data_IF_386890312340
#
_entry.id   IF_386890312340
#
_cell.length_a   1.000
_cell.length_b   1.000
_cell.length_c   1.000
_cell.angle_alpha   90.00
_cell.angle_beta   90.00
_cell.angle_gamma   90.00
#
_symmetry.space_group_name_H-M   'P 1'
#
loop_
_entity.id
_entity.type
_entity.pdbx_description
1 polymer ?
#
# COMPACT_ATOMS: atom_id res chain seq x y z
N UNK A 1 -1.17 8.08 -9.35
CA UNK A 1 -2.12 8.22 -8.71
C UNK A 1 -3.55 8.89 -9.62
N UNK A 2 -4.56 8.54 -9.51
CA UNK A 2 -5.92 9.06 -10.42
C UNK A 2 -6.11 10.20 -10.69
N UNK A 3 -6.21 10.75 -11.71
CA UNK A 3 -6.71 12.29 -11.78
C UNK A 3 -7.75 12.62 -12.24
N UNK A 4 -8.37 11.93 -13.05
CA UNK A 4 -9.47 11.72 -14.40
C UNK A 4 -10.40 12.99 -13.86
N UNK A 5 -11.33 12.50 -13.56
CA UNK A 5 -12.74 13.52 -13.12
C UNK A 5 -13.08 13.89 -11.73
N UNK A 6 -12.51 13.16 -11.09
CA UNK A 6 -12.47 13.06 -9.64
C UNK A 6 -10.59 13.04 -9.38
N UNK A 7 -10.37 13.81 -8.26
CA UNK A 7 -9.08 14.01 -7.65
C UNK A 7 -8.96 12.90 -6.60
N UNK A 8 -8.33 12.12 -6.17
CA UNK A 8 -8.22 11.44 -4.77
C UNK A 8 -6.67 12.02 -4.11
N UNK A 9 -7.03 12.37 -2.84
CA UNK A 9 -6.33 13.03 -1.78
C UNK A 9 -6.07 11.65 -0.98
N UNK A 10 -4.04 11.62 -0.75
CA UNK A 10 -3.66 11.01 0.15
C UNK A 10 -3.63 11.80 1.59
N UNK A 11 -3.69 11.03 2.84
CA UNK A 11 -3.85 12.11 3.84
C UNK A 11 -2.64 10.88 4.51
N UNK A 12 -1.80 11.07 5.61
CA UNK A 12 -0.75 10.53 6.48
C UNK A 12 -0.78 10.65 7.85
N UNK A 13 -0.97 9.88 8.48
CA UNK A 13 -1.17 10.23 10.07
C UNK A 13 0.18 10.00 10.66
N UNK A 14 0.26 11.21 11.27
CA UNK A 14 1.57 11.39 11.72
C UNK A 14 1.42 10.39 12.84
N UNK A 15 3.06 9.32 13.18
CA UNK A 15 3.67 8.78 14.27
C UNK A 15 3.75 9.09 15.54
N UNK A 16 4.38 10.59 15.27
CA UNK A 16 5.13 11.11 16.12
C UNK A 16 6.20 10.61 16.97
N UNK A 17 6.58 10.80 18.05
CA UNK A 17 8.12 9.93 18.19
C UNK A 17 8.51 8.52 18.64
N UNK A 18 9.08 8.36 17.45
CA UNK A 18 9.76 6.50 17.77
C UNK A 18 11.05 6.28 17.22
N UNK A 19 10.98 4.90 18.11
CA UNK A 19 12.11 4.26 18.25
C UNK A 19 12.43 3.46 17.93
N UNK A 20 13.60 2.34 17.44
CA UNK A 20 13.49 1.34 16.87
C UNK A 20 12.79 0.00 17.23
N UNK A 21 12.55 -0.85 16.84
CA UNK A 21 11.15 -1.83 17.32
C UNK A 21 9.94 -1.65 17.40
N UNK A 22 9.64 0.16 17.42
CA UNK A 22 8.14 0.34 17.28
C UNK A 22 7.71 0.03 16.03
N UNK A 23 6.07 -0.34 16.31
CA UNK A 23 5.53 -0.44 14.96
C UNK A 23 4.88 1.04 14.35
N UNK A 24 4.64 1.45 13.45
CA UNK A 24 4.05 3.12 12.97
C UNK A 24 2.71 1.97 11.98
N UNK A 25 1.68 2.52 12.21
CA UNK A 25 0.32 2.19 10.77
C UNK A 25 0.79 3.60 10.33
N UNK A 26 -0.09 3.42 9.16
CA UNK A 26 -0.21 4.26 8.31
C UNK A 26 -1.47 4.10 7.65
N UNK A 27 -2.42 5.06 7.51
CA UNK A 27 -3.16 5.07 6.80
C UNK A 27 -3.66 6.20 5.70
N UNK A 28 -4.05 5.51 4.41
CA UNK A 28 -3.84 6.32 3.46
C UNK A 28 -5.17 6.54 2.93
N UNK A 29 -6.11 7.75 3.14
CA UNK A 29 -7.70 8.06 2.89
C UNK A 29 -7.30 8.64 1.50
N UNK A 30 -8.70 8.20 0.88
CA UNK A 30 -8.83 8.16 -0.63
C UNK A 30 -10.34 9.24 -0.37
N UNK A 31 -10.23 10.39 -1.37
CA UNK A 31 -11.35 11.29 -1.29
C UNK A 31 -11.90 11.17 -3.07
N UNK A 32 -12.88 10.72 -3.13
CA UNK A 32 -13.27 11.11 -5.01
C UNK A 32 -13.87 12.69 -4.49
N UNK A 33 -13.39 13.96 -5.17
CA UNK A 33 -13.39 15.30 -4.79
C UNK A 33 -14.72 15.57 -6.08
N UNK A 34 -14.50 14.78 -7.30
CA UNK A 34 -15.22 15.40 -8.42
C UNK A 34 -16.81 15.51 -8.52
N UNK A 35 -17.34 14.92 -10.05
CA UNK A 35 -19.21 15.05 -9.72
C UNK A 35 -18.53 13.54 -10.35
N UNK A 36 -18.58 12.66 -10.34
CA UNK A 36 -18.36 11.23 -11.00
C UNK A 36 -17.77 10.49 -10.42
N UNK A 37 -18.23 9.33 -10.57
CA UNK A 37 -17.58 7.88 -9.87
C UNK A 37 -16.33 7.98 -10.43
N UNK A 38 -15.14 7.27 -9.91
CA UNK A 38 -13.95 7.10 -10.11
C UNK A 38 -13.53 5.34 -10.08
N UNK A 39 -13.78 5.14 -11.12
CA UNK A 39 -12.68 3.38 -11.34
C UNK A 39 -11.63 3.02 -11.87
N UNK A 40 -11.29 2.16 -10.75
CA UNK A 40 -9.88 1.87 -11.63
C UNK A 40 -8.78 2.39 -10.47
N UNK A 41 -8.72 2.51 -9.64
CA UNK A 41 -8.17 3.90 -8.61
C UNK A 41 -7.11 2.47 -7.67
N UNK A 42 -6.30 3.44 -8.35
CA UNK A 42 -4.96 2.30 -7.65
C UNK A 42 -4.19 3.43 -6.72
N UNK A 43 -3.88 2.58 -5.74
CA UNK A 43 -2.96 3.50 -4.60
C UNK A 43 -1.76 2.31 -4.20
N UNK A 44 -0.47 3.62 -4.50
CA UNK A 44 0.48 2.68 -4.01
C UNK A 44 1.77 3.14 -3.41
N UNK A 45 2.25 2.82 -2.38
CA UNK A 45 2.87 2.86 -1.06
C UNK A 45 4.23 2.76 -0.71
N UNK A 46 5.18 3.44 -0.70
CA UNK A 46 6.65 2.57 -0.37
C UNK A 46 6.50 2.37 1.00
N UNK A 47 7.50 1.40 0.95
CA UNK A 47 7.37 1.53 2.74
C UNK A 47 8.68 2.16 2.81
N UNK A 48 8.69 2.58 4.05
CA UNK A 48 9.57 3.54 4.20
C UNK A 48 10.91 3.14 4.32
N UNK A 49 12.82 3.73 4.31
CA UNK A 49 13.00 3.73 4.73
C UNK A 49 13.53 3.17 5.99
N UNK A 50 14.30 2.30 6.55
CA UNK A 50 14.70 2.17 7.98
C UNK A 50 13.48 1.13 8.63
N UNK A 51 12.47 1.08 7.43
CA UNK A 51 11.30 0.03 8.07
C UNK A 51 11.65 -1.24 7.13
N UNK A 52 10.72 -1.76 7.65
CA UNK A 52 10.20 -3.39 7.67
C UNK A 52 8.69 -3.58 7.88
N UNK A 53 8.06 -3.61 6.66
CA UNK A 53 6.77 -3.84 6.62
C UNK A 53 6.51 -5.32 7.28
N UNK A 54 4.95 -5.15 7.94
CA UNK A 54 5.04 -6.05 9.13
C UNK A 54 3.86 -7.02 8.38
N UNK A 55 4.03 -8.71 8.24
CA UNK A 55 3.21 -9.09 7.26
C UNK A 55 1.79 -9.38 7.84
N UNK A 56 0.95 -9.14 6.95
CA UNK A 56 -0.45 -9.49 6.68
C UNK A 56 -1.03 -7.80 7.46
N UNK A 57 -0.41 -7.23 7.39
CA UNK A 57 -1.11 -5.78 8.25
C UNK A 57 -1.27 -4.84 7.06
N UNK A 58 -1.57 -5.26 5.81
CA UNK A 58 -1.77 -4.21 4.83
C UNK A 58 -3.49 -4.58 4.71
N UNK A 59 -4.27 -3.54 4.69
CA UNK A 59 -5.79 -3.89 4.36
C UNK A 59 -6.47 -2.74 3.85
N UNK A 60 -7.70 -3.24 3.55
CA UNK A 60 -8.61 -2.48 2.67
C UNK A 60 -9.70 -2.53 1.59
N UNK A 61 -10.75 -1.84 2.53
CA UNK A 61 -12.49 -2.64 2.61
C UNK A 61 -12.26 -2.73 0.37
N UNK A 62 -12.71 -3.65 0.20
CA UNK A 62 -13.08 -4.12 -1.45
C UNK A 62 -11.81 -4.14 -2.66
N UNK A 63 -10.70 -4.30 -1.66
CA UNK A 63 -9.14 -3.23 -2.37
C UNK A 63 -8.59 -4.94 -2.46
N UNK A 64 -7.70 -5.02 -4.53
CA UNK A 64 -6.79 -6.19 -4.38
C UNK A 64 -5.62 -5.60 -3.82
N UNK A 65 -4.92 -6.69 -2.90
CA UNK A 65 -3.76 -6.15 -2.38
C UNK A 65 -2.58 -6.27 -3.51
N UNK A 66 -1.32 -6.36 -3.68
CA UNK A 66 -0.22 -6.49 -4.19
C UNK A 66 0.74 -5.80 -3.58
N UNK A 67 2.02 -6.90 -3.71
CA UNK A 67 3.54 -6.42 -3.58
C UNK A 67 3.96 -6.63 -4.54
N UNK A 68 5.44 -5.19 -3.61
CA UNK A 68 6.76 -5.61 -4.96
C UNK A 68 7.51 -5.46 -4.05
N UNK A 69 9.03 -6.30 -4.85
CA UNK A 69 10.01 -6.07 -3.94
C UNK A 69 11.15 -5.10 -4.74
N UNK A 70 10.86 -4.89 -5.60
CA UNK A 70 11.55 -4.20 -6.68
C UNK A 70 10.82 -2.85 -7.46
N UNK A 71 9.63 -2.80 -7.01
CA UNK A 71 8.99 -1.52 -7.57
C UNK A 71 7.87 -1.60 -8.51
N UNK A 72 8.67 -2.70 -9.49
CA UNK A 72 8.19 -2.80 -10.99
C UNK A 72 7.06 -4.07 -10.86
N UNK A 73 7.51 -4.96 -10.78
CA UNK A 73 6.77 -6.14 -10.43
C UNK A 73 5.63 -6.12 -9.56
N UNK A 74 4.35 -6.20 -9.48
CA UNK A 74 3.25 -6.37 -7.96
C UNK A 74 2.96 -8.16 -8.63
N UNK A 75 2.88 -8.53 -7.23
CA UNK A 75 1.75 -9.48 -7.43
C UNK A 75 1.37 -9.42 -5.92
N UNK A 76 0.96 -10.97 -5.51
CA UNK A 76 0.72 -11.18 -4.15
C UNK A 76 1.85 -11.93 -3.92
N UNK A 77 1.84 -11.82 -2.57
CA UNK A 77 2.59 -12.16 -1.38
C UNK A 77 3.37 -13.92 -2.16
N UNK A 78 2.55 -14.47 -1.63
CA UNK A 78 2.73 -15.50 -2.40
C UNK A 78 2.66 -16.12 -3.32
N UNK A 79 2.82 -15.64 -4.39
CA UNK A 79 3.25 -15.66 -6.00
C UNK A 79 5.16 -14.49 -5.77
N UNK A 80 5.47 -14.11 -5.00
CA UNK A 80 6.49 -13.45 -5.28
C UNK A 80 7.54 -14.05 -4.81
N UNK A 81 8.96 -13.60 -5.37
CA UNK A 81 10.12 -14.96 -5.19
C UNK A 81 11.44 -13.99 -5.30
N UNK A 82 12.08 -13.99 -4.87
CA UNK A 82 13.29 -12.67 -4.14
C UNK A 82 14.54 -14.04 -4.84
N UNK A 83 15.70 -13.80 -5.52
CA UNK A 83 16.73 -14.50 -5.78
C UNK A 83 17.90 -13.93 -4.62
N UNK A 84 18.44 -15.20 -4.05
CA UNK A 84 18.98 -14.74 -2.66
C UNK A 84 20.38 -15.81 -3.27
N UNK A 85 21.93 -15.64 -4.08
CA UNK A 85 22.40 -16.46 -4.21
C UNK A 85 22.43 -17.23 -5.42
N UNK A 86 21.74 -16.56 -6.13
CA UNK A 86 21.41 -17.77 -7.61
C UNK A 86 20.47 -18.36 -7.52
N UNK A 87 19.31 -18.80 -6.05
CA UNK A 87 18.56 -19.59 -5.74
C UNK A 87 16.98 -18.47 -5.83
N UNK A 88 15.86 -19.36 -6.15
CA UNK A 88 15.06 -18.30 -5.95
C UNK A 88 13.70 -18.96 -4.74
N UNK A 89 13.88 -17.79 -3.97
CA UNK A 89 13.00 -18.43 -2.51
C UNK A 89 12.00 -17.31 -2.53
N UNK A 90 10.61 -17.88 -2.01
CA UNK A 90 9.63 -17.39 -1.62
C UNK A 90 9.75 -15.81 -0.75
N UNK A 91 8.95 -14.58 -1.20
CA UNK A 91 9.50 -13.21 -0.83
C UNK A 91 8.89 -13.31 1.07
N UNK A 92 9.95 -12.57 1.85
CA UNK A 92 9.33 -12.25 2.98
C UNK A 92 9.03 -10.94 3.35
N UNK A 93 8.13 -9.95 4.06
CA UNK A 93 7.85 -9.21 4.53
C UNK A 93 9.02 -7.98 4.25
N UNK A 94 10.32 -8.44 5.17
CA UNK A 94 11.34 -7.64 5.05
C UNK A 94 11.91 -7.61 3.40
N UNK A 95 11.58 -8.22 2.77
CA UNK A 95 12.05 -7.69 0.99
C UNK A 95 10.84 -6.98 0.59
N UNK A 96 9.77 -6.66 0.81
CA UNK A 96 8.65 -5.54 0.19
C UNK A 96 9.29 -4.33 0.65
N UNK A 97 9.70 -3.71 -1.00
CA UNK A 97 9.55 -2.56 -0.74
C UNK A 97 8.08 -1.70 -1.33
N UNK A 98 7.24 -1.67 -1.72
CA UNK A 98 5.91 -1.01 -2.33
C UNK A 98 4.83 -2.04 -2.06
N UNK A 99 4.00 -1.26 -1.84
CA UNK A 99 2.54 -2.20 -1.67
C UNK A 99 1.72 -1.38 -2.29
N UNK A 100 0.10 -1.73 -3.17
CA UNK A 100 -0.52 -1.47 -4.03
C UNK A 100 -1.87 -1.81 -3.55
N UNK A 101 -3.06 -1.43 -3.45
CA UNK A 101 -4.04 -1.20 -3.45
C UNK A 101 -4.81 -1.39 -4.60
N UNK A 102 -5.84 -1.88 -5.32
CA UNK A 102 -6.42 -2.13 -6.45
C UNK A 102 -8.19 -1.94 -6.13
N UNK A 103 -8.33 -0.75 -5.72
CA UNK A 103 -9.91 -0.66 -5.84
C UNK A 103 -10.56 -1.58 -6.55
N UNK A 104 -11.74 -2.55 -6.23
CA UNK A 104 -12.33 -3.38 -7.15
C UNK A 104 -13.57 -2.39 -7.19
N UNK A 105 -14.09 -1.63 -6.44
CA UNK A 105 -15.47 -0.91 -6.80
C UNK A 105 -14.98 0.60 -7.31
N UNK A 106 -16.00 1.40 -8.07
CA UNK A 106 -16.11 2.74 -7.93
C UNK A 106 -16.18 3.38 -6.79
N UNK A 107 -15.41 4.60 -6.83
CA UNK A 107 -15.75 5.91 -5.79
C UNK A 107 -16.53 6.57 -6.10
N UNK A 108 -17.74 6.79 -5.61
CA UNK A 108 -18.97 7.66 -6.39
C UNK A 108 -18.36 8.73 -5.54
N UNK A 109 -18.58 9.81 -6.64
CA UNK A 109 -18.59 11.42 -5.86
C UNK A 109 -18.31 12.13 -4.68
N UNK A 110 -17.52 12.40 -4.30
CA UNK A 110 -17.97 13.09 -2.63
C UNK A 110 -17.81 12.04 -1.41
N UNK A 111 -17.20 10.30 -2.16
CA UNK A 111 -17.09 9.21 -1.02
C UNK A 111 -15.51 9.43 -0.92
N UNK A 112 -15.50 8.87 0.44
CA UNK A 112 -14.33 8.46 0.77
C UNK A 112 -14.02 7.13 1.06
N UNK A 113 -12.68 6.49 1.30
CA UNK A 113 -12.29 5.24 2.02
C UNK A 113 -10.64 5.47 2.49
N UNK A 114 -10.56 4.38 3.21
CA UNK A 114 -8.96 3.95 3.36
C UNK A 114 -8.39 3.12 2.98
N UNK A 115 -6.68 2.92 3.05
CA UNK A 115 -6.04 1.69 3.18
C UNK A 115 -5.14 1.81 4.31
N UNK A 116 -4.66 0.65 4.78
CA UNK A 116 -3.76 0.93 5.83
C UNK A 116 -2.41 0.08 5.60
N UNK A 117 -1.74 -0.03 6.39
CA UNK A 117 -0.29 -0.89 6.26
C UNK A 117 0.63 -0.43 7.73
N UNK A 118 1.09 -1.64 8.15
CA UNK A 118 1.73 -1.58 9.04
C UNK A 118 3.50 -1.38 8.73
N UNK A 119 4.17 -1.22 9.51
CA UNK A 119 6.10 -1.28 9.47
C UNK A 119 6.35 -1.03 11.09
N UNK A 120 7.10 -1.77 10.63
CA UNK A 120 8.06 -2.07 12.28
C UNK A 120 9.31 -1.04 12.04
N UNK A 121 10.04 -0.09 12.66
CA UNK A 121 11.35 0.28 12.74
C UNK A 121 12.42 -0.27 13.06
N UNK A 122 13.53 -0.01 11.86
CA UNK A 122 14.16 -1.19 11.75
C UNK A 122 15.40 -0.74 13.25
#
# INVERSE_FOLDING_TARGET
MTQADGSVVEEWQDAGTIAPGDKIGYRITYTNTGSEAVSGVVINNPVPENTTYVANSANGQAATITYSVDGELFARMQDLKVDEDGQLRPARAQDINQIRWVLQQAVAAGKSGSVEFKVRVN
#
